data_IF_934906741562
#
_entry.id   IF_934906741562
#
_cell.length_a   1.000
_cell.length_b   1.000
_cell.length_c   1.000
_cell.angle_alpha   90.00
_cell.angle_beta   90.00
_cell.angle_gamma   90.00
#
_symmetry.space_group_name_H-M   'P 1'
#
loop_
_entity.id
_entity.type
_entity.pdbx_description
1 polymer ?
#
# COMPACT_ATOMS: atom_id res chain seq x y z
N UNK A 1 3.38 50.10 -16.47
CA UNK A 1 4.27 49.43 -15.72
C UNK A 1 3.73 47.74 -15.63
N UNK A 2 4.44 47.26 -16.75
CA UNK A 2 4.52 45.48 -16.90
C UNK A 2 4.66 44.86 -15.58
N UNK A 3 4.15 44.09 -14.68
CA UNK A 3 4.73 42.58 -15.10
C UNK A 3 3.72 41.96 -14.31
N UNK A 4 2.92 41.38 -14.66
CA UNK A 4 2.27 39.71 -14.47
C UNK A 4 3.12 38.83 -14.78
N UNK A 5 3.84 37.94 -13.73
CA UNK A 5 4.23 36.71 -14.12
C UNK A 5 3.92 35.58 -13.65
N UNK A 6 3.76 35.22 -14.63
CA UNK A 6 2.80 33.65 -14.77
C UNK A 6 3.97 32.77 -15.68
N UNK A 7 4.22 31.65 -14.64
CA UNK A 7 4.40 30.35 -15.24
C UNK A 7 6.16 29.79 -15.32
N UNK A 8 6.85 28.99 -14.74
CA UNK A 8 7.35 27.62 -15.51
C UNK A 8 7.69 26.93 -14.61
N UNK A 9 7.65 25.92 -14.10
CA UNK A 9 8.34 25.13 -12.97
C UNK A 9 7.51 23.82 -13.02
N UNK A 10 7.70 22.93 -14.48
CA UNK A 10 6.85 21.69 -14.68
C UNK A 10 7.85 20.64 -14.46
N UNK A 11 7.93 20.16 -13.00
CA UNK A 11 8.80 19.67 -12.76
C UNK A 11 8.13 18.00 -12.68
N UNK A 12 8.36 17.19 -13.82
CA UNK A 12 7.45 15.99 -14.32
C UNK A 12 8.23 15.11 -12.89
N UNK A 13 7.42 14.70 -11.70
CA UNK A 13 7.70 13.68 -10.72
C UNK A 13 7.58 12.51 -11.85
N UNK A 14 8.14 11.65 -11.28
CA UNK A 14 8.54 10.61 -12.12
C UNK A 14 7.86 9.42 -11.91
N UNK A 15 7.16 8.64 -13.10
CA UNK A 15 5.74 8.27 -13.12
C UNK A 15 6.75 7.05 -12.09
N UNK A 16 7.46 6.05 -11.94
CA UNK A 16 8.18 5.50 -11.13
C UNK A 16 8.05 5.14 -9.23
N UNK A 17 7.48 6.51 -8.99
CA UNK A 17 7.89 6.34 -7.56
C UNK A 17 6.61 5.80 -6.70
N UNK A 18 5.46 6.71 -7.25
CA UNK A 18 3.86 6.47 -7.04
C UNK A 18 3.89 4.66 -6.93
N UNK A 19 4.07 4.04 -8.11
CA UNK A 19 4.06 2.68 -8.10
C UNK A 19 4.85 1.85 -7.12
N UNK A 20 6.01 2.73 -6.68
CA UNK A 20 7.14 2.07 -5.85
C UNK A 20 6.57 2.36 -4.80
N UNK A 21 5.58 3.41 -3.87
CA UNK A 21 5.36 3.37 -2.48
C UNK A 21 4.24 2.57 -2.28
N UNK A 22 3.55 2.17 -3.10
CA UNK A 22 2.17 1.26 -2.78
C UNK A 22 2.60 -0.30 -2.38
N UNK A 23 3.49 -0.25 -3.41
CA UNK A 23 4.74 -1.18 -3.35
C UNK A 23 5.30 -1.81 -2.53
N UNK A 24 5.71 -0.55 -1.88
CA UNK A 24 6.29 -0.80 -0.63
C UNK A 24 5.78 -1.15 0.96
N UNK A 25 4.27 -0.47 0.73
CA UNK A 25 3.49 -0.13 2.02
C UNK A 25 3.32 -2.01 1.74
N UNK A 26 2.77 -2.15 1.03
CA UNK A 26 2.66 -3.63 1.13
C UNK A 26 3.71 -4.66 1.46
N UNK A 27 4.67 -3.89 1.44
CA UNK A 27 6.07 -4.93 1.90
C UNK A 27 6.51 -3.91 3.13
N UNK A 28 5.56 -3.29 4.17
CA UNK A 28 5.91 -3.50 5.04
C UNK A 28 5.56 -3.75 6.30
N UNK A 29 4.72 -5.13 5.85
CA UNK A 29 4.06 -6.19 6.55
C UNK A 29 5.85 -7.27 6.36
N UNK A 30 6.18 -7.37 4.82
CA UNK A 30 7.32 -8.04 4.68
C UNK A 30 8.30 -7.71 4.92
N UNK A 31 9.36 -7.85 6.23
CA UNK A 31 10.20 -7.69 7.00
C UNK A 31 11.48 -8.51 6.13
N UNK A 32 12.04 -7.63 5.28
CA UNK A 32 13.42 -8.51 4.84
C UNK A 32 13.78 -9.62 4.28
N UNK A 33 14.42 -10.21 2.73
CA UNK A 33 14.79 -10.92 2.88
C UNK A 33 15.97 -10.60 2.18
N UNK A 34 16.84 -10.85 2.04
CA UNK A 34 18.21 -10.94 1.82
C UNK A 34 18.44 -11.73 0.75
N UNK A 35 18.89 -11.26 -0.58
CA UNK A 35 19.25 -12.47 -1.49
C UNK A 35 21.34 -12.30 -1.64
N UNK A 36 21.74 -13.01 -1.15
CA UNK A 36 23.07 -13.70 -1.24
C UNK A 36 22.74 -14.96 -1.94
N UNK A 37 22.71 -14.77 -3.40
CA UNK A 37 22.89 -16.36 -4.00
C UNK A 37 24.65 -16.66 -4.27
N UNK A 38 24.72 -17.85 -4.30
CA UNK A 38 26.45 -18.33 -4.21
C UNK A 38 25.82 -19.64 -4.45
N UNK A 39 27.08 -19.73 -6.09
CA UNK A 39 27.05 -20.77 -6.49
C UNK A 39 28.24 -20.89 -7.07
N UNK A 40 29.20 -21.26 -6.72
CA UNK A 40 30.69 -22.38 -7.26
C UNK A 40 30.81 -23.01 -6.36
N UNK A 41 31.21 -24.37 -6.93
CA UNK A 41 31.81 -25.65 -5.69
C UNK A 41 32.99 -25.73 -5.95
N UNK A 42 33.70 -25.70 -4.85
CA UNK A 42 34.99 -26.70 -4.58
C UNK A 42 35.50 -26.96 -3.08
N UNK A 43 35.81 -28.13 -2.73
CA UNK A 43 36.76 -28.49 -1.39
C UNK A 43 37.49 -28.07 -0.52
N UNK A 44 37.36 -28.21 0.60
CA UNK A 44 38.35 -29.11 1.56
C UNK A 44 37.46 -28.87 2.73
N UNK A 45 37.43 -29.68 3.65
CA UNK A 45 37.99 -29.36 5.14
C UNK A 45 38.04 -28.87 6.09
N UNK A 46 36.90 -28.49 7.12
CA UNK A 46 37.45 -28.17 8.73
C UNK A 46 36.23 -28.41 9.61
N UNK A 47 36.96 -28.52 10.80
CA UNK A 47 35.88 -29.32 11.99
C UNK A 47 34.19 -28.45 12.33
N UNK A 48 34.07 -28.55 12.90
CA UNK A 48 32.60 -28.43 14.19
C UNK A 48 32.06 -27.04 14.26
N UNK A 49 31.07 -27.17 14.96
CA UNK A 49 30.32 -26.62 15.44
C UNK A 49 28.89 -27.18 15.70
N UNK A 50 28.13 -27.97 16.99
CA UNK A 50 26.90 -28.54 16.72
C UNK A 50 26.00 -27.67 17.07
N UNK A 51 25.32 -26.68 16.56
CA UNK A 51 24.01 -26.63 17.00
C UNK A 51 22.48 -26.96 16.11
N UNK A 52 21.95 -28.02 17.04
CA UNK A 52 20.94 -28.22 16.85
C UNK A 52 19.94 -26.55 17.11
N UNK A 53 19.25 -26.21 15.72
CA UNK A 53 17.87 -25.63 16.23
C UNK A 53 16.87 -26.62 15.18
N UNK A 54 16.18 -26.92 16.11
CA UNK A 54 15.06 -27.52 15.20
C UNK A 54 13.80 -26.27 15.50
N UNK A 55 13.98 -25.56 14.42
CA UNK A 55 12.91 -24.32 13.86
C UNK A 55 12.05 -24.61 13.06
N UNK A 56 10.64 -25.22 13.90
CA UNK A 56 10.03 -26.27 12.86
C UNK A 56 8.83 -24.96 12.13
N UNK A 57 9.00 -25.81 11.20
CA UNK A 57 8.68 -24.89 9.99
C UNK A 57 6.84 -25.01 9.85
N UNK A 58 6.83 -23.60 10.85
CA UNK A 58 5.12 -23.38 10.42
C UNK A 58 5.69 -21.96 9.78
N UNK A 59 6.30 -21.86 8.59
CA UNK A 59 5.53 -20.69 8.01
C UNK A 59 4.03 -20.33 7.56
N UNK A 60 3.39 -19.83 8.42
CA UNK A 60 1.80 -19.35 8.76
C UNK A 60 2.42 -18.42 7.27
N UNK A 61 1.29 -18.83 6.02
CA UNK A 61 1.46 -18.07 4.46
C UNK A 61 0.52 -17.11 5.44
N UNK A 62 1.43 -15.58 4.80
CA UNK A 62 0.96 -14.06 5.21
C UNK A 62 -0.02 -14.49 4.14
N UNK A 63 -1.19 -14.16 5.05
CA UNK A 63 -2.75 -13.87 4.10
C UNK A 63 -2.46 -13.14 2.88
N UNK A 64 -3.00 -13.75 1.94
CA UNK A 64 -2.78 -13.91 0.15
C UNK A 64 -3.62 -13.02 0.01
N UNK A 65 -3.57 -11.55 0.50
CA UNK A 65 -4.06 -10.58 -0.52
C UNK A 65 -3.30 -9.83 -1.18
N UNK A 66 -4.06 -9.56 -2.39
CA UNK A 66 -3.48 -8.61 -3.60
C UNK A 66 -4.11 -7.22 -4.00
N UNK A 67 -3.80 -6.44 -4.71
CA UNK A 67 -5.28 -5.26 -5.24
C UNK A 67 -4.54 -5.65 -7.03
N UNK A 68 -6.02 -5.24 -7.75
CA UNK A 68 -6.09 -4.54 -8.92
C UNK A 68 -6.28 -3.42 -9.36
N UNK A 69 -6.12 -2.73 -10.19
CA UNK A 69 -5.84 -1.10 -10.61
C UNK A 69 -6.81 -1.27 -11.97
N UNK A 70 -7.49 -0.47 -11.88
CA UNK A 70 -8.53 -0.54 -12.96
C UNK A 70 -8.44 1.61 -13.36
N UNK A 71 -8.71 1.15 -14.40
CA UNK A 71 -8.67 3.15 -15.10
C UNK A 71 -7.48 3.55 -15.06
N UNK A 72 -7.64 4.80 -15.22
CA UNK A 72 -6.31 5.99 -15.34
C UNK A 72 -6.42 6.55 -14.17
N UNK A 73 -4.78 6.03 -13.41
CA UNK A 73 -4.75 7.12 -11.99
C UNK A 73 -5.16 8.65 -11.71
N UNK A 74 -5.24 9.13 -11.12
CA UNK A 74 -5.70 10.77 -11.26
C UNK A 74 -6.84 10.97 -11.54
N UNK A 75 -8.37 10.09 -12.12
CA UNK A 75 -9.51 10.62 -12.81
C UNK A 75 -10.29 9.85 -11.58
N UNK A 76 -11.88 9.88 -12.41
CA UNK A 76 -12.76 9.17 -11.33
C UNK A 76 -13.13 8.35 -11.98
N UNK A 77 -12.49 7.34 -12.84
CA UNK A 77 -12.77 6.28 -13.47
C UNK A 77 -11.44 5.06 -12.83
N UNK A 78 -10.67 6.04 -11.75
CA UNK A 78 -9.33 5.16 -11.12
C UNK A 78 -10.26 4.45 -10.24
N UNK A 79 -9.82 3.26 -9.95
CA UNK A 79 -10.54 2.22 -8.84
C UNK A 79 -9.33 0.98 -8.81
N UNK A 80 -9.55 0.75 -7.50
CA UNK A 80 -8.65 -0.08 -6.46
C UNK A 80 -9.14 -1.25 -6.02
N UNK A 81 -9.10 -2.71 -6.24
CA UNK A 81 -9.95 -3.64 -6.40
C UNK A 81 -9.27 -4.50 -5.30
N UNK A 82 -9.31 -4.98 -4.36
CA UNK A 82 -9.08 -6.09 -2.94
C UNK A 82 -9.64 -7.39 -3.75
N UNK A 83 -7.79 -8.33 -3.58
CA UNK A 83 -8.47 -9.63 -4.02
C UNK A 83 -7.86 -10.59 -2.70
N UNK A 84 -8.45 -12.12 -2.72
CA UNK A 84 -7.54 -13.29 -1.84
C UNK A 84 -7.48 -13.87 -3.14
N UNK A 85 -6.28 -14.87 -3.77
CA UNK A 85 -6.55 -15.55 -4.65
C UNK A 85 -7.11 -14.66 -6.06
N UNK A 86 -7.97 -15.29 -6.10
CA UNK A 86 -8.40 -15.06 -7.96
C UNK A 86 -10.00 -14.61 -7.15
N UNK A 87 -10.31 -14.28 -5.93
CA UNK A 87 -11.60 -14.00 -5.46
C UNK A 87 -11.76 -12.42 -5.42
N UNK A 88 -12.38 -11.76 -6.32
CA UNK A 88 -12.38 -10.23 -5.33
C UNK A 88 -13.12 -10.07 -3.96
N UNK A 89 -12.72 -8.89 -3.28
CA UNK A 89 -13.26 -9.05 -1.66
C UNK A 89 -13.24 -7.87 -1.73
N UNK A 90 -14.17 -7.37 -0.68
CA UNK A 90 -14.31 -6.39 0.45
C UNK A 90 -13.86 -6.08 0.97
N UNK A 91 -13.18 -5.01 1.06
CA UNK A 91 -11.91 -4.56 2.15
C UNK A 91 -12.74 -3.97 3.61
N UNK A 92 -13.87 -3.67 3.28
CA UNK A 92 -15.29 -3.36 4.43
C UNK A 92 -15.21 -4.34 5.64
N UNK A 93 -16.11 -5.60 4.43
CA UNK A 93 -16.23 -6.99 4.95
C UNK A 93 -15.46 -7.89 5.22
N UNK A 94 -14.97 -8.17 4.25
CA UNK A 94 -14.18 -9.39 4.17
C UNK A 94 -12.95 -9.47 4.90
N UNK A 95 -12.22 -8.61 5.28
CA UNK A 95 -11.08 -8.34 5.78
C UNK A 95 -10.93 -8.02 7.27
N UNK A 96 -10.62 -8.91 7.95
CA UNK A 96 -10.97 -9.32 9.05
C UNK A 96 -10.48 -7.87 10.20
N UNK A 97 -11.41 -7.17 10.93
CA UNK A 97 -10.39 -6.31 11.82
C UNK A 97 -9.41 -6.44 12.88
N UNK A 98 -9.18 -7.64 13.27
CA UNK A 98 -8.44 -8.30 13.69
C UNK A 98 -7.08 -9.11 12.81
N UNK A 99 -5.43 -8.61 13.13
CA UNK A 99 -4.75 -9.70 12.42
C UNK A 99 -4.21 -10.58 13.76
N UNK A 100 -4.59 -9.76 14.73
CA UNK A 100 -4.36 -11.24 15.92
C UNK A 100 -5.17 -10.76 17.55
N UNK A 101 -6.24 -11.10 17.76
CA UNK A 101 -7.21 -10.98 18.23
C UNK A 101 -6.80 -10.92 20.14
N UNK A 102 -5.95 -11.41 20.37
CA UNK A 102 -4.94 -11.87 21.81
C UNK A 102 -4.24 -10.74 22.26
N UNK A 103 -3.38 -10.28 20.85
CA UNK A 103 -2.87 -8.97 21.13
C UNK A 103 -2.71 -7.77 20.47
N UNK A 104 -4.18 -7.76 20.16
CA UNK A 104 -4.93 -6.37 19.62
C UNK A 104 -4.16 -5.95 18.32
N UNK A 105 -3.71 -6.66 17.84
CA UNK A 105 -3.01 -6.42 16.28
C UNK A 105 -4.61 -6.13 15.30
N UNK A 106 -4.48 -4.87 14.44
CA UNK A 106 -5.53 -4.89 13.60
C UNK A 106 -5.41 -4.59 12.78
N UNK A 107 -5.69 -5.35 11.33
CA UNK A 107 -5.75 -4.31 10.16
C UNK A 107 -6.21 -3.00 9.66
N UNK A 108 -5.17 -2.75 8.70
CA UNK A 108 -5.35 -1.63 8.70
C UNK A 108 -5.53 -1.35 6.87
N UNK A 109 -6.66 -0.73 6.15
CA UNK A 109 -7.03 -0.27 5.50
C UNK A 109 -6.07 0.65 4.66
N UNK A 110 -5.13 0.44 4.16
CA UNK A 110 -4.32 2.27 3.71
C UNK A 110 -4.88 2.78 2.15
N UNK A 111 -5.52 3.57 2.45
CA UNK A 111 -6.09 4.85 1.22
C UNK A 111 -5.03 5.98 0.58
N UNK A 112 -4.77 6.43 1.57
CA UNK A 112 -3.82 7.58 1.32
C UNK A 112 -2.65 7.11 1.31
N UNK A 113 -1.33 6.69 0.67
CA UNK A 113 0.26 6.87 1.21
C UNK A 113 0.19 7.76 1.59
N UNK A 114 1.62 8.08 2.21
CA UNK A 114 2.27 9.30 3.19
C UNK A 114 2.89 9.98 1.89
N UNK A 115 3.30 10.92 2.42
CA UNK A 115 3.28 12.11 1.09
C UNK A 115 2.32 12.41 -0.06
N UNK A 116 1.14 12.17 -0.59
CA UNK A 116 0.37 11.89 -1.57
C UNK A 116 -1.06 12.73 -1.53
N UNK A 117 -1.54 13.09 -2.38
CA UNK A 117 -2.36 14.59 -2.21
C UNK A 117 -4.07 13.82 -2.59
N UNK A 118 -3.63 13.20 -3.60
CA UNK A 118 -4.96 12.23 -3.76
C UNK A 118 -5.88 11.82 -3.26
N UNK A 119 -7.29 12.52 -2.71
CA UNK A 119 -8.27 12.29 -1.73
C UNK A 119 -8.71 10.64 -1.94
N UNK A 120 -8.26 9.69 -1.81
CA UNK A 120 -8.49 8.25 -1.99
C UNK A 120 -9.57 7.54 -1.02
N UNK A 121 -10.65 7.42 -1.15
CA UNK A 121 -11.67 6.56 -0.25
C UNK A 121 -12.50 5.57 -0.62
N UNK A 122 -12.54 4.45 0.27
CA UNK A 122 -13.68 3.49 -0.04
C UNK A 122 -14.63 3.79 -0.38
N UNK A 123 -15.65 3.38 -1.45
CA UNK A 123 -16.44 3.83 -2.54
C UNK A 123 -17.36 2.11 -1.76
N UNK A 124 -18.03 2.72 -0.62
CA UNK A 124 -18.55 1.93 0.12
C UNK A 124 -20.50 1.87 -0.59
N UNK A 125 -20.64 2.42 -1.38
CA UNK A 125 -21.63 2.68 -2.18
C UNK A 125 -21.89 1.56 -3.79
N UNK A 126 -20.34 1.16 -4.00
CA UNK A 126 -20.28 0.22 -4.58
C UNK A 126 -19.68 -1.28 -4.72
N UNK A 127 -20.05 -2.06 -5.94
CA UNK A 127 -19.74 -2.94 -5.44
C UNK A 127 -18.48 -3.67 -5.60
N UNK A 128 -18.15 -4.17 -4.61
CA UNK A 128 -16.49 -5.05 -4.14
C UNK A 128 -16.25 -3.54 -3.31
N UNK A 129 -16.20 -2.53 -2.50
CA UNK A 129 -16.01 -1.61 -2.28
C UNK A 129 -14.57 -0.99 -2.38
N UNK A 130 -14.55 -0.68 -4.13
CA UNK A 130 -12.91 -0.35 -4.04
C UNK A 130 -12.57 0.96 -3.55
N UNK A 131 -10.91 0.80 -3.80
CA UNK A 131 -10.59 2.42 -3.10
C UNK A 131 -10.55 3.39 -4.52
N UNK A 132 -11.60 4.60 -4.57
CA UNK A 132 -11.65 5.16 -5.41
C UNK A 132 -11.28 7.02 -4.99
N UNK A 133 -11.06 7.60 -5.89
CA UNK A 133 -10.69 9.01 -5.55
C UNK A 133 -12.02 9.81 -5.33
N UNK A 134 -11.88 10.51 -4.57
CA UNK A 134 -13.22 11.58 -3.86
C UNK A 134 -13.28 12.54 -4.61
N UNK A 135 -15.10 12.57 -5.28
CA UNK A 135 -15.17 13.41 -6.40
C UNK A 135 -15.54 15.11 -5.39
N UNK A 136 -14.92 16.03 -6.11
CA UNK A 136 -15.02 17.47 -5.58
C UNK A 136 -15.46 18.36 -7.17
N UNK A 137 -17.13 18.58 -7.01
CA UNK A 137 -17.60 19.64 -8.28
C UNK A 137 -17.21 19.03 -9.55
N UNK A 138 -17.42 17.56 -9.89
CA UNK A 138 -16.99 17.15 -11.19
C UNK A 138 -15.71 16.55 -11.46
N UNK A 139 -14.80 17.19 -10.11
CA UNK A 139 -13.42 16.77 -10.46
C UNK A 139 -12.64 16.10 -9.63
N UNK A 140 -11.66 15.06 -9.48
CA UNK A 140 -10.87 14.23 -9.01
C UNK A 140 -10.06 15.19 -7.94
N UNK A 141 -10.31 14.87 -6.59
CA UNK A 141 -10.32 15.82 -5.16
C UNK A 141 -8.93 15.74 -4.79
N UNK A 142 -7.92 16.58 -4.95
CA UNK A 142 -6.70 16.89 -4.37
C UNK A 142 -6.73 17.47 -2.82
N UNK A 143 -6.08 16.86 -1.78
CA UNK A 143 -5.77 17.60 -0.56
C UNK A 143 -4.60 18.82 -1.08
N UNK A 144 -4.84 19.96 -0.32
CA UNK A 144 -3.69 20.98 -0.80
C UNK A 144 -2.48 21.04 0.07
N UNK A 145 -1.38 21.24 -0.20
CA UNK A 145 -0.62 21.22 0.72
C UNK A 145 -0.31 22.40 1.77
N UNK A 146 -0.08 22.09 3.28
CA UNK A 146 -0.20 23.11 4.20
C UNK A 146 1.33 23.09 4.70
N UNK A 147 2.07 24.21 4.23
CA UNK A 147 3.48 24.38 4.81
C UNK A 147 3.87 24.39 6.40
N UNK A 148 4.41 23.47 7.08
CA UNK A 148 5.67 22.47 5.98
C UNK A 148 5.26 21.16 5.14
N UNK A 149 4.32 20.90 5.13
CA UNK A 149 3.70 19.81 4.63
C UNK A 149 3.56 19.42 3.55
N UNK A 150 3.69 18.37 2.77
CA UNK A 150 3.51 17.92 1.08
C UNK A 150 2.24 16.82 1.34
N UNK A 151 1.22 17.06 1.16
CA UNK A 151 0.33 16.12 1.44
C UNK A 151 -0.18 15.38 2.76
N UNK A 152 -0.43 14.38 2.57
CA UNK A 152 -0.70 13.28 3.66
C UNK A 152 0.56 13.55 4.65
N UNK A 153 1.01 13.66 6.15
CA UNK A 153 2.03 13.14 6.42
C UNK A 153 1.74 12.31 7.11
N UNK A 154 0.91 11.46 7.19
CA UNK A 154 1.30 9.69 7.43
C UNK A 154 0.73 8.82 6.39
N UNK A 155 0.66 7.78 6.37
CA UNK A 155 -0.60 6.42 5.66
C UNK A 155 -1.66 6.57 6.20
N UNK A 156 -2.89 7.12 5.60
CA UNK A 156 -4.06 7.27 5.88
C UNK A 156 -5.33 5.91 5.65
N UNK A 157 -6.06 6.13 6.10
CA UNK A 157 -7.23 5.13 5.65
C UNK A 157 -8.26 4.22 6.98
N UNK A 158 -8.80 3.52 6.56
CA UNK A 158 -9.83 3.02 7.82
C UNK A 158 -9.35 1.31 8.24
N UNK A 159 -9.72 0.97 9.39
CA UNK A 159 -10.31 -0.17 9.74
C UNK A 159 -11.43 -0.86 8.97
N UNK A 160 -11.13 -2.02 9.12
CA UNK A 160 -12.02 -3.29 8.48
C UNK A 160 -13.46 -3.26 9.35
N UNK A 161 -14.71 -3.78 9.14
CA UNK A 161 -16.01 -4.29 9.84
C UNK A 161 -16.10 -3.07 10.91
N UNK A 162 -15.92 -1.79 10.71
CA UNK A 162 -16.69 -0.46 11.47
C UNK A 162 -17.30 0.88 10.73
N UNK A 163 -17.55 1.27 11.55
CA UNK A 163 -19.11 2.74 10.94
C UNK A 163 -19.37 3.15 12.35
N UNK A 164 -19.18 4.78 12.18
CA UNK A 164 -19.13 5.49 12.62
C UNK A 164 -20.72 6.13 12.47
#
# INVERSE_FOLDING_TARGET
FISSLLIYGHQKMSFLGIKRSIRHIMKLSSVYQNTCSLSNCTSNIRLDFQRTVASNTNQRNMCGYSIVERGQYNTLSYRVFFKEGDRVISPWHDIPLFADEQNKVYNMIVEIPRFSNAKMEMATSEAGAPIKQDEKKGVARFVDNVFPFKGYPWNYGALSQTWE
#
